data_IF_924512732204
#
_entry.id   IF_924512732204
#
_cell.length_a   1.000
_cell.length_b   1.000
_cell.length_c   1.000
_cell.angle_alpha   90.00
_cell.angle_beta   90.00
_cell.angle_gamma   90.00
#
_symmetry.space_group_name_H-M   'P 1'
#
loop_
_entity.id
_entity.type
_entity.pdbx_description
1 polymer ?
#
# COMPACT_ATOMS: atom_id res chain seq x y z
N UNK A 1 0.66 -3.96 29.86
CA UNK A 1 -0.75 -2.75 30.31
C UNK A 1 -1.48 -3.17 31.44
N UNK A 2 -1.47 -1.90 32.05
CA UNK A 2 -2.76 -2.42 33.53
C UNK A 2 -3.68 -1.13 33.35
N UNK A 3 -5.00 -1.68 32.61
CA UNK A 3 -6.14 -0.33 32.78
C UNK A 3 -7.67 -0.90 33.53
N UNK A 4 -6.83 -1.35 34.72
CA UNK A 4 -8.18 -1.54 36.01
C UNK A 4 -8.57 -3.11 35.76
N UNK A 5 -9.62 -2.81 34.94
CA UNK A 5 -10.77 -3.85 34.35
C UNK A 5 -9.99 -4.91 33.28
N UNK A 6 -9.05 -4.05 32.28
CA UNK A 6 -8.38 -4.85 31.87
C UNK A 6 -6.51 -4.66 31.99
N UNK A 7 -5.94 -6.26 32.14
CA UNK A 7 -4.57 -6.15 32.65
C UNK A 7 -4.22 -7.19 31.49
N UNK A 8 -2.58 -6.66 30.96
CA UNK A 8 -2.53 -7.56 29.98
C UNK A 8 -0.50 -7.65 30.28
N UNK A 9 0.34 -8.62 30.52
CA UNK A 9 1.54 -8.35 31.23
C UNK A 9 2.14 -9.64 29.48
N UNK A 10 3.17 -8.91 29.22
CA UNK A 10 3.85 -9.51 28.24
C UNK A 10 5.33 -9.76 28.49
N UNK A 11 5.64 -10.89 28.11
CA UNK A 11 6.97 -11.63 28.04
C UNK A 11 7.54 -11.85 26.73
N UNK A 12 8.73 -11.54 26.01
CA UNK A 12 9.41 -12.35 25.08
C UNK A 12 10.86 -12.35 24.84
N UNK A 13 11.32 -12.97 23.78
CA UNK A 13 12.95 -13.07 24.09
C UNK A 13 13.22 -12.90 22.42
N UNK A 14 14.10 -12.10 21.61
CA UNK A 14 14.86 -12.39 20.77
C UNK A 14 15.97 -12.64 20.41
N UNK A 15 16.71 -13.52 19.64
CA UNK A 15 17.69 -14.14 19.51
C UNK A 15 18.19 -13.28 17.68
N UNK A 16 19.44 -13.01 17.72
CA UNK A 16 20.36 -12.70 16.75
C UNK A 16 20.90 -13.59 16.11
N UNK A 17 20.71 -14.70 14.81
CA UNK A 17 21.54 -15.73 14.84
C UNK A 17 22.61 -15.14 13.77
N UNK A 18 22.93 -13.67 13.11
CA UNK A 18 23.74 -13.46 12.48
C UNK A 18 23.59 -13.66 10.83
N UNK A 19 23.94 -15.01 10.17
CA UNK A 19 23.45 -14.79 8.55
C UNK A 19 22.43 -15.56 8.66
N UNK A 20 21.38 -16.31 9.25
CA UNK A 20 20.49 -16.91 8.98
C UNK A 20 19.30 -16.03 9.84
N UNK A 21 19.54 -14.98 9.97
CA UNK A 21 18.43 -13.92 10.22
C UNK A 21 18.57 -13.78 11.92
N UNK A 22 16.88 -13.02 12.49
CA UNK A 22 16.37 -12.55 13.61
C UNK A 22 15.67 -13.51 13.92
N UNK A 23 15.17 -14.14 15.05
CA UNK A 23 13.95 -14.84 15.78
C UNK A 23 13.53 -14.85 16.78
N UNK A 24 12.26 -13.96 17.03
CA UNK A 24 11.55 -13.39 18.38
C UNK A 24 10.72 -14.43 18.41
N UNK A 25 10.52 -14.35 19.99
CA UNK A 25 9.36 -15.21 20.09
C UNK A 25 8.73 -14.40 21.85
N UNK A 26 7.22 -14.25 21.85
CA UNK A 26 7.04 -13.31 22.69
C UNK A 26 5.56 -14.07 23.27
N UNK A 27 5.16 -13.86 24.13
CA UNK A 27 4.20 -14.75 24.94
C UNK A 27 3.14 -13.07 25.52
N UNK A 28 1.83 -12.94 25.62
CA UNK A 28 1.32 -11.71 26.02
C UNK A 28 -0.23 -13.06 26.97
N UNK A 29 -0.07 -12.25 27.78
CA UNK A 29 -1.04 -12.99 28.81
C UNK A 29 -2.41 -11.79 29.46
N UNK A 30 -3.46 -11.94 28.88
CA UNK A 30 -4.75 -11.17 28.86
C UNK A 30 -5.24 -11.28 29.96
N UNK A 31 -6.04 -10.66 31.20
CA UNK A 31 -7.14 -10.45 32.20
C UNK A 31 -7.96 -9.49 31.96
N UNK A 32 -9.36 -9.92 31.78
CA UNK A 32 -10.17 -9.04 30.89
C UNK A 32 -11.88 -9.26 31.81
N UNK A 33 -11.77 -8.46 32.53
CA UNK A 33 -13.08 -8.53 33.51
C UNK A 33 -14.09 -7.80 32.85
N UNK A 34 -15.18 -8.02 32.46
CA UNK A 34 -16.41 -7.25 31.93
C UNK A 34 -17.48 -7.66 32.79
N UNK A 35 -18.38 -5.88 33.64
CA UNK A 35 -18.94 -6.18 34.44
C UNK A 35 -20.59 -7.04 34.19
N UNK A 36 -20.64 -7.47 35.26
CA UNK A 36 -21.98 -8.47 34.71
C UNK A 36 -21.58 -9.06 33.57
N UNK A 37 -20.62 -9.62 33.54
CA UNK A 37 -19.70 -11.00 32.67
C UNK A 37 -19.26 -11.53 32.87
N UNK A 38 -18.32 -13.00 32.72
CA UNK A 38 -17.45 -13.34 33.34
C UNK A 38 -15.94 -12.73 32.83
N UNK A 39 -14.67 -13.21 34.13
CA UNK A 39 -13.87 -12.49 33.60
C UNK A 39 -13.18 -14.02 32.77
N UNK A 40 -12.42 -13.21 32.03
CA UNK A 40 -11.91 -14.01 30.46
C UNK A 40 -10.35 -13.54 30.62
N UNK A 41 -9.83 -14.48 30.37
CA UNK A 41 -8.42 -15.13 30.47
C UNK A 41 -7.88 -15.94 29.33
N UNK A 42 -6.44 -15.80 28.80
CA UNK A 42 -6.15 -16.09 27.50
C UNK A 42 -4.79 -16.13 27.62
N UNK A 43 -4.15 -16.71 26.51
CA UNK A 43 -2.79 -16.43 26.24
C UNK A 43 -2.68 -16.22 24.81
N UNK A 44 -1.09 -15.60 24.11
CA UNK A 44 -1.20 -15.60 23.23
C UNK A 44 0.21 -16.01 22.78
N UNK A 45 0.62 -16.81 21.99
CA UNK A 45 1.88 -16.83 21.64
C UNK A 45 2.41 -16.55 20.25
N UNK A 46 3.43 -15.95 20.10
CA UNK A 46 3.73 -15.33 18.58
C UNK A 46 5.14 -15.55 18.33
N UNK A 47 5.78 -15.93 17.38
CA UNK A 47 6.77 -16.22 16.55
C UNK A 47 7.03 -15.35 15.67
N UNK A 48 7.97 -14.80 15.30
CA UNK A 48 8.36 -13.82 14.02
C UNK A 48 9.93 -14.30 14.00
N UNK A 49 9.96 -14.67 12.82
CA UNK A 49 11.21 -14.62 11.90
C UNK A 49 11.33 -13.38 10.58
N UNK A 50 12.90 -13.04 10.74
CA UNK A 50 13.11 -12.02 9.59
C UNK A 50 14.75 -11.61 9.18
N UNK A 51 14.55 -12.24 7.79
CA UNK A 51 16.14 -12.34 7.13
C UNK A 51 16.60 -10.79 6.01
N UNK A 52 17.17 -10.31 6.33
CA UNK A 52 17.90 -9.42 5.41
C UNK A 52 18.98 -9.95 4.52
N UNK A 53 18.92 -10.28 3.22
CA UNK A 53 20.26 -10.69 2.57
C UNK A 53 21.10 -9.78 1.77
N UNK A 54 21.88 -9.47 2.90
CA UNK A 54 22.81 -8.20 1.83
C UNK A 54 23.46 -8.62 0.61
N UNK A 55 23.76 -10.14 0.49
CA UNK A 55 24.58 -10.60 -0.70
C UNK A 55 23.63 -11.44 -2.30
N UNK A 56 22.59 -11.08 -1.59
CA UNK A 56 21.37 -11.93 -2.71
C UNK A 56 20.25 -11.11 -3.29
N UNK A 57 20.41 -9.75 -2.78
CA UNK A 57 19.42 -8.70 -3.33
C UNK A 57 17.85 -9.40 -2.97
N UNK A 58 17.93 -10.33 -2.05
CA UNK A 58 16.60 -11.38 -1.41
C UNK A 58 16.87 -10.26 0.05
N UNK A 59 15.54 -10.04 -0.15
CA UNK A 59 15.10 -9.42 1.31
C UNK A 59 13.18 -10.71 1.68
N UNK A 60 13.95 -11.75 2.24
CA UNK A 60 13.18 -12.64 3.15
C UNK A 60 12.65 -11.83 4.54
N UNK A 61 11.73 -10.33 4.02
CA UNK A 61 11.63 -9.56 4.65
C UNK A 61 10.98 -10.22 6.32
N UNK A 62 9.94 -11.37 6.76
CA UNK A 62 9.10 -11.40 7.21
C UNK A 62 8.56 -12.80 7.24
N UNK A 63 8.61 -13.49 8.21
CA UNK A 63 7.61 -14.89 8.53
C UNK A 63 7.15 -14.51 10.48
N UNK A 64 5.65 -14.17 10.42
CA UNK A 64 5.55 -14.25 11.57
C UNK A 64 4.33 -15.74 11.86
N UNK A 65 3.76 -15.90 12.65
CA UNK A 65 3.16 -17.25 13.31
C UNK A 65 2.52 -16.53 14.76
N UNK A 66 1.30 -16.82 14.74
CA UNK A 66 0.52 -16.01 16.05
C UNK A 66 -0.38 -16.72 16.34
N UNK A 67 -0.35 -17.60 17.51
CA UNK A 67 -1.58 -18.28 18.23
C UNK A 67 -2.09 -17.81 19.68
N UNK A 68 -3.58 -17.38 19.97
CA UNK A 68 -4.30 -16.93 20.89
C UNK A 68 -4.96 -17.60 20.91
N UNK A 69 -5.59 -17.75 22.42
CA UNK A 69 -6.15 -18.89 22.85
C UNK A 69 -8.06 -18.16 22.72
N UNK A 70 -8.95 -18.48 22.89
CA UNK A 70 -10.21 -18.49 22.43
C UNK A 70 -10.51 -17.18 23.67
N UNK A 71 -10.06 -17.47 25.27
CA UNK A 71 -10.40 -16.24 25.88
C UNK A 71 -9.65 -14.75 25.91
N UNK A 72 -8.56 -14.93 25.14
CA UNK A 72 -7.51 -13.62 25.06
C UNK A 72 -8.25 -12.69 24.24
N UNK A 73 -7.84 -11.61 24.97
CA UNK A 73 -8.23 -10.26 24.60
C UNK A 73 -7.42 -9.25 24.07
N UNK A 74 -7.52 -8.35 22.79
CA UNK A 74 -6.67 -7.20 23.02
C UNK A 74 -6.94 -6.41 23.23
N UNK A 75 -6.58 -5.42 23.97
CA UNK A 75 -7.37 -4.23 24.21
C UNK A 75 -7.91 -4.16 23.93
N UNK A 76 -8.19 -3.34 22.74
CA UNK A 76 -9.63 -2.89 21.77
C UNK A 76 -10.44 -3.99 21.47
N UNK A 77 -10.32 -5.21 21.75
CA UNK A 77 -11.27 -6.24 21.57
C UNK A 77 -12.08 -6.58 23.32
N UNK A 78 -11.54 -5.81 24.21
CA UNK A 78 -11.92 -5.84 25.02
C UNK A 78 -13.07 -4.14 25.43
N UNK A 79 -12.51 -3.31 24.87
CA UNK A 79 -13.17 -1.86 24.71
C UNK A 79 -14.50 -2.66 23.91
N UNK A 80 -14.41 -2.65 22.88
CA UNK A 80 -15.90 -3.45 21.92
C UNK A 80 -16.56 -4.35 22.61
N UNK A 81 -16.12 -5.37 23.91
CA UNK A 81 -17.10 -6.22 24.17
C UNK A 81 -17.76 -5.29 24.84
N UNK A 82 -16.75 -4.61 26.14
CA UNK A 82 -17.20 -3.72 27.05
C UNK A 82 -18.24 -2.63 27.06
N UNK A 83 -18.29 -1.92 25.55
CA UNK A 83 -18.83 0.04 25.38
C UNK A 83 -19.90 -1.00 24.30
N UNK A 84 -19.63 -1.53 23.46
CA UNK A 84 -20.19 -2.33 21.96
C UNK A 84 -21.10 -3.36 21.87
N UNK A 85 -20.63 -4.56 23.42
CA UNK A 85 -20.87 -5.54 23.63
C UNK A 85 -20.94 -6.44 22.28
N UNK A 86 -19.41 -6.16 21.99
CA UNK A 86 -19.35 -7.39 20.59
C UNK A 86 -18.16 -8.25 21.03
N UNK A 87 -18.78 -9.20 20.74
CA UNK A 87 -17.37 -10.51 21.41
C UNK A 87 -17.26 -11.52 20.36
N UNK A 88 -17.09 -10.59 18.86
CA UNK A 88 -17.55 -11.63 17.62
C UNK A 88 -15.58 -11.22 17.32
N UNK A 89 -15.07 -12.14 16.26
CA UNK A 89 -13.54 -11.83 15.57
C UNK A 89 -12.48 -12.77 16.32
N UNK A 90 -12.80 -13.59 17.26
CA UNK A 90 -11.64 -14.43 18.63
C UNK A 90 -10.67 -14.98 17.64
N UNK A 91 -9.89 -14.21 17.06
CA UNK A 91 -8.51 -14.69 16.69
C UNK A 91 -7.47 -15.98 17.40
N UNK A 92 -7.72 -17.03 16.21
CA UNK A 92 -7.20 -18.46 17.00
C UNK A 92 -5.61 -18.24 16.11
N UNK A 93 -5.50 -18.83 14.91
CA UNK A 93 -3.88 -18.19 14.50
C UNK A 93 -3.93 -17.53 13.30
N UNK A 94 -2.24 -16.62 13.40
CA UNK A 94 -2.54 -16.06 12.15
C UNK A 94 -1.16 -16.17 11.92
N UNK A 95 -1.29 -16.39 9.76
CA UNK A 95 0.21 -16.43 9.38
C UNK A 95 0.35 -15.92 8.70
N UNK A 96 1.64 -14.74 8.91
CA UNK A 96 2.12 -13.93 7.77
C UNK A 96 3.26 -13.95 6.99
N UNK A 97 3.50 -14.07 5.87
CA UNK A 97 4.16 -13.85 4.76
C UNK A 97 4.99 -13.11 4.39
N UNK A 98 5.75 -12.74 4.09
CA UNK A 98 6.26 -11.68 3.38
C UNK A 98 7.95 -11.89 2.68
N UNK A 99 7.71 -11.80 1.36
CA UNK A 99 9.03 -12.29 0.71
C UNK A 99 8.93 -11.14 -0.39
N UNK A 100 10.48 -10.33 -0.80
CA UNK A 100 10.29 -9.51 -1.92
C UNK A 100 12.59 -10.00 -2.07
N UNK A 101 12.14 -10.45 -3.34
CA UNK A 101 13.16 -10.90 -4.08
C UNK A 101 13.98 -10.11 -5.45
N UNK A 102 14.95 -9.27 -5.12
CA UNK A 102 14.91 -8.84 -7.00
C UNK A 102 16.23 -9.90 -6.66
N UNK A 103 16.19 -10.12 -7.94
CA UNK A 103 16.96 -11.08 -8.53
C UNK A 103 17.59 -9.64 -10.14
N UNK A 104 18.57 -9.57 -9.85
CA UNK A 104 19.38 -8.30 -10.28
C UNK A 104 20.14 -9.62 -11.72
N UNK A 105 20.91 -10.61 -11.75
CA UNK A 105 21.23 -11.12 -12.87
C UNK A 105 20.20 -11.58 -14.17
N UNK A 106 18.85 -11.28 -13.57
CA UNK A 106 17.58 -11.62 -14.56
C UNK A 106 16.52 -10.16 -14.55
N UNK A 107 16.81 -9.12 -13.98
CA UNK A 107 16.07 -7.99 -14.14
C UNK A 107 14.86 -8.44 -13.93
N UNK A 108 14.46 -9.29 -12.87
CA UNK A 108 13.31 -9.43 -11.91
C UNK A 108 13.23 -8.92 -11.10
N UNK A 109 12.24 -8.94 -10.23
CA UNK A 109 11.55 -8.55 -9.18
C UNK A 109 10.22 -9.36 -9.00
N UNK A 110 10.73 -10.06 -7.61
CA UNK A 110 9.40 -10.82 -7.51
C UNK A 110 8.93 -10.45 -5.67
N UNK A 111 8.28 -10.41 -5.88
CA UNK A 111 6.98 -9.78 -4.33
C UNK A 111 5.64 -11.04 -3.79
N UNK A 112 6.12 -11.67 -2.69
CA UNK A 112 4.76 -12.01 -1.90
C UNK A 112 4.47 -11.70 -0.43
N UNK A 113 3.15 -11.49 -0.70
CA UNK A 113 3.07 -11.45 0.66
C UNK A 113 1.28 -12.13 0.87
N UNK A 114 1.54 -13.23 1.69
CA UNK A 114 0.62 -13.97 1.86
C UNK A 114 0.48 -13.93 3.44
N UNK A 115 -1.23 -13.94 4.03
CA UNK A 115 -1.71 -13.81 5.64
C UNK A 115 -2.92 -14.52 5.77
N UNK A 116 -2.80 -15.27 6.19
CA UNK A 116 -3.75 -16.49 6.57
C UNK A 116 -4.16 -15.91 8.15
N UNK A 117 -5.55 -16.12 7.99
CA UNK A 117 -6.11 -15.53 9.38
C UNK A 117 -7.54 -16.67 9.84
N UNK A 118 -7.35 -17.33 10.84
CA UNK A 118 -8.48 -18.39 11.53
C UNK A 118 -8.86 -17.92 12.71
N UNK A 119 -9.94 -17.85 12.61
CA UNK A 119 -11.15 -17.71 14.04
C UNK A 119 -11.84 -18.88 14.99
N UNK A 120 -11.67 -18.39 16.16
CA UNK A 120 -12.53 -19.32 16.87
C UNK A 120 -14.51 -19.31 16.65
N UNK A 121 -15.22 -18.49 16.08
CA UNK A 121 -15.97 -17.84 15.96
C UNK A 121 -16.76 -17.92 14.44
N UNK A 122 -15.76 -17.61 13.10
CA UNK A 122 -16.22 -17.02 11.91
C UNK A 122 -14.71 -17.81 11.23
N UNK A 123 -15.65 -17.83 10.23
CA UNK A 123 -14.56 -18.45 8.69
C UNK A 123 -13.32 -17.90 8.78
N UNK A 124 -12.46 -18.54 8.47
CA UNK A 124 -10.79 -18.26 8.21
C UNK A 124 -11.20 -17.54 7.15
N UNK A 125 -10.12 -16.68 6.77
CA UNK A 125 -9.87 -15.19 5.63
C UNK A 125 -8.31 -15.46 5.30
N UNK A 126 -8.03 -16.12 4.29
CA UNK A 126 -6.77 -16.04 3.55
C UNK A 126 -6.77 -14.82 2.64
N UNK A 127 -5.70 -14.05 2.88
CA UNK A 127 -5.64 -13.31 1.77
C UNK A 127 -3.93 -13.24 0.98
N UNK A 128 -3.90 -13.17 -0.15
CA UNK A 128 -2.53 -13.21 -0.84
C UNK A 128 -2.04 -11.82 -1.55
N UNK A 129 -0.88 -12.23 -2.11
CA UNK A 129 -0.51 -11.05 -3.11
C UNK A 129 0.53 -11.29 -3.52
N UNK A 130 0.92 -12.11 -4.87
CA UNK A 130 1.86 -11.92 -5.92
C UNK A 130 2.19 -11.36 -6.74
N UNK A 131 3.12 -10.68 -6.87
CA UNK A 131 4.04 -9.95 -8.64
C UNK A 131 5.32 -10.56 -8.59
N UNK A 132 5.12 -10.12 -10.14
CA UNK A 132 6.28 -10.80 -10.49
C UNK A 132 6.72 -9.67 -11.56
N UNK A 133 7.62 -8.96 -11.72
CA UNK A 133 8.12 -7.90 -12.77
C UNK A 133 9.46 -7.79 -13.41
N UNK A 134 9.70 -8.34 -14.84
CA UNK A 134 10.67 -8.57 -15.48
C UNK A 134 10.68 -7.36 -16.66
N UNK A 135 12.55 -6.92 -16.27
CA UNK A 135 12.55 -5.88 -17.32
C UNK A 135 13.36 -6.65 -18.30
N UNK A 136 13.27 -6.47 -19.74
CA UNK A 136 13.80 -7.29 -20.78
C UNK A 136 14.14 -6.27 -22.18
N UNK A 137 15.49 -6.20 -23.06
CA UNK A 137 15.57 -5.92 -23.85
C UNK A 137 15.06 -6.94 -25.33
N UNK A 138 14.46 -5.97 -26.27
CA UNK A 138 13.99 -6.82 -27.15
C UNK A 138 13.44 -6.12 -28.12
N UNK A 139 14.24 -6.51 -30.04
CA UNK A 139 13.60 -5.93 -30.90
C UNK A 139 14.74 -4.45 -30.79
N UNK A 140 15.78 -4.30 -30.42
CA UNK A 140 16.40 -2.57 -29.99
C UNK A 140 15.77 -2.06 -29.15
N UNK A 141 14.95 -2.18 -28.31
CA UNK A 141 13.86 -1.22 -27.68
C UNK A 141 14.41 -1.98 -25.73
N UNK A 142 15.24 -1.21 -25.23
CA UNK A 142 15.65 -0.79 -24.01
C UNK A 142 14.81 -0.37 -23.41
N UNK A 143 14.56 -2.06 -21.87
CA UNK A 143 13.44 -1.36 -20.74
C UNK A 143 12.06 -1.85 -21.09
N UNK A 144 12.00 -3.25 -21.83
CA UNK A 144 10.51 -3.74 -22.20
C UNK A 144 9.96 -4.15 -20.67
N UNK A 145 9.22 -4.07 -20.00
CA UNK A 145 8.67 -4.56 -18.91
C UNK A 145 7.26 -5.41 -18.87
N UNK A 146 7.51 -6.93 -17.87
CA UNK A 146 6.22 -7.78 -18.18
C UNK A 146 6.13 -7.55 -16.59
N UNK A 147 5.09 -7.07 -16.32
CA UNK A 147 4.30 -7.33 -14.82
C UNK A 147 3.43 -8.69 -14.16
N UNK A 148 3.54 -9.78 -14.29
CA UNK A 148 2.22 -10.42 -13.64
C UNK A 148 2.05 -9.82 -12.24
N UNK A 149 0.45 -10.18 -11.62
CA UNK A 149 0.39 -10.01 -10.09
C UNK A 149 -1.17 -10.86 -9.89
N UNK A 150 -1.32 -11.48 -8.56
CA UNK A 150 -2.12 -12.56 -8.65
C UNK A 150 -2.34 -11.89 -7.05
N UNK A 151 -3.74 -11.82 -6.74
CA UNK A 151 -4.06 -11.25 -5.70
C UNK A 151 -5.61 -12.30 -4.96
N UNK A 152 -5.61 -12.68 -3.81
CA UNK A 152 -7.02 -12.82 -3.41
C UNK A 152 -7.03 -11.54 -2.10
N UNK A 153 -8.70 -11.19 -2.29
CA UNK A 153 -9.24 -10.32 -1.08
C UNK A 153 -10.54 -10.85 -0.94
N UNK A 154 -11.19 -10.03 0.18
CA UNK A 154 -12.40 -10.42 -0.04
C UNK A 154 -13.27 -8.99 -0.23
N UNK A 155 -14.48 -9.42 -0.87
CA UNK A 155 -15.32 -8.20 -1.46
C UNK A 155 -16.57 -8.71 -0.80
N UNK A 156 -17.61 -8.02 0.12
CA UNK A 156 -18.98 -8.29 1.20
C UNK A 156 -19.01 -9.43 1.73
N UNK A 157 -17.67 -10.17 1.82
CA UNK A 157 -17.72 -11.31 2.65
C UNK A 157 -17.92 -12.49 1.66
N UNK A 158 -17.14 -12.30 0.73
CA UNK A 158 -16.55 -13.50 -0.26
C UNK A 158 -15.37 -12.86 -0.77
N UNK A 159 -14.64 -14.59 -1.29
CA UNK A 159 -13.47 -13.96 -1.91
C UNK A 159 -13.60 -13.73 -3.08
N UNK A 160 -12.29 -12.60 -3.48
CA UNK A 160 -12.10 -11.73 -4.89
C UNK A 160 -10.75 -12.03 -5.46
N UNK A 161 -10.85 -13.19 -6.44
CA UNK A 161 -9.51 -13.62 -6.91
C UNK A 161 -9.29 -12.63 -7.88
N UNK A 162 -7.83 -12.17 -7.49
CA UNK A 162 -7.96 -11.17 -9.31
C UNK A 162 -6.19 -11.45 -9.78
N UNK A 163 -6.44 -11.36 -10.75
CA UNK A 163 -4.85 -11.53 -11.76
C UNK A 163 -4.68 -10.59 -12.75
N UNK A 164 -3.59 -9.98 -12.72
CA UNK A 164 -3.59 -8.53 -13.73
C UNK A 164 -1.69 -9.39 -14.37
N UNK A 165 -1.78 -9.01 -15.86
CA UNK A 165 -0.84 -9.06 -16.32
C UNK A 165 -0.71 -7.81 -17.17
N UNK A 166 0.25 -6.89 -17.21
CA UNK A 166 0.93 -5.72 -17.92
C UNK A 166 2.07 -5.70 -18.50
N UNK A 167 2.24 -5.46 -20.11
CA UNK A 167 3.33 -5.14 -20.76
C UNK A 167 3.64 -4.14 -21.22
N UNK A 168 4.97 -3.34 -20.87
CA UNK A 168 4.62 -2.04 -21.24
C UNK A 168 6.03 -1.85 -21.78
N UNK A 169 6.17 -1.01 -22.94
CA UNK A 169 6.77 -0.71 -23.93
C UNK A 169 7.13 0.77 -24.06
N UNK A 170 8.93 0.75 -23.45
CA UNK A 170 9.00 2.68 -23.96
C UNK A 170 8.95 2.93 -25.35
N UNK A 171 8.13 4.03 -25.51
CA UNK A 171 8.51 4.72 -27.21
C UNK A 171 8.53 6.53 -26.34
N UNK A 172 9.99 6.39 -26.90
CA UNK A 172 10.51 7.72 -26.66
C UNK A 172 10.90 8.23 -25.00
N UNK A 173 9.61 9.20 -25.12
CA UNK A 173 9.54 9.84 -23.90
C UNK A 173 8.66 9.19 -22.79
N UNK A 174 7.47 8.43 -23.36
CA UNK A 174 6.54 7.72 -23.34
C UNK A 174 6.33 6.76 -23.32
N UNK A 175 5.57 5.32 -22.88
CA UNK A 175 5.64 4.53 -22.43
C UNK A 175 3.87 3.65 -23.13
N UNK A 176 4.42 2.84 -24.19
CA UNK A 176 2.96 2.03 -24.74
C UNK A 176 2.85 0.98 -24.07
N UNK A 177 1.31 0.77 -23.29
CA UNK A 177 1.54 -0.67 -22.47
C UNK A 177 -0.17 -1.24 -22.48
N UNK A 178 -0.33 -2.47 -22.52
CA UNK A 178 -1.47 -3.57 -22.75
C UNK A 178 -1.27 -4.03 -20.91
N UNK A 179 -2.54 -4.07 -20.86
CA UNK A 179 -2.71 -4.50 -19.33
C UNK A 179 -4.42 -5.67 -19.73
N UNK A 180 -4.20 -6.96 -19.16
CA UNK A 180 -4.87 -7.98 -19.11
C UNK A 180 -5.55 -7.76 -17.52
N UNK A 181 -6.59 -7.59 -17.32
CA UNK A 181 -6.92 -7.98 -15.30
C UNK A 181 -8.08 -8.90 -15.70
N UNK A 182 -8.04 -9.90 -14.58
CA UNK A 182 -9.30 -10.73 -14.39
C UNK A 182 -9.56 -10.36 -12.83
N UNK A 183 -11.06 -10.43 -12.48
CA UNK A 183 -11.64 -10.39 -10.97
C UNK A 183 -13.11 -11.07 -10.93
N UNK A 184 -12.44 -12.44 -10.60
CA UNK A 184 -13.42 -13.50 -10.45
C UNK A 184 -13.56 -13.44 -12.38
N UNK A 185 -15.20 -13.71 -12.44
CA UNK A 185 -15.82 -13.99 -13.59
C UNK A 185 -15.48 -12.33 -15.01
N UNK A 186 -14.84 -11.66 -14.33
CA UNK A 186 -15.03 -10.36 -15.21
C UNK A 186 -13.31 -9.83 -15.50
N UNK A 187 -13.35 -10.13 -16.90
CA UNK A 187 -12.20 -9.57 -17.56
C UNK A 187 -12.12 -8.42 -18.17
N UNK A 188 -10.84 -7.77 -18.09
CA UNK A 188 -10.55 -6.41 -18.26
C UNK A 188 -9.59 -5.98 -19.83
N UNK A 189 -9.53 -5.85 -20.92
CA UNK A 189 -8.17 -5.67 -21.54
C UNK A 189 -8.09 -4.60 -21.82
N UNK A 190 -7.06 -3.31 -21.39
CA UNK A 190 -7.16 -2.38 -21.58
C UNK A 190 -5.72 -1.93 -22.90
N UNK A 191 -5.62 -1.57 -23.77
CA UNK A 191 -4.22 -0.46 -24.21
C UNK A 191 -4.41 0.67 -23.65
N UNK A 192 -3.10 1.17 -23.52
CA UNK A 192 -2.76 2.32 -23.18
C UNK A 192 -1.55 3.28 -23.89
N UNK A 193 -1.44 4.56 -23.59
CA UNK A 193 -0.25 5.48 -23.78
C UNK A 193 0.14 6.13 -22.30
N UNK A 194 0.86 6.11 -21.94
CA UNK A 194 1.36 7.09 -21.40
C UNK A 194 2.48 8.21 -21.41
N UNK A 195 2.64 9.20 -21.26
CA UNK A 195 3.81 10.39 -21.42
C UNK A 195 4.23 11.08 -19.90
N UNK A 196 5.55 11.17 -20.32
CA UNK A 196 5.83 11.93 -18.98
C UNK A 196 6.84 13.51 -19.82
N UNK A 197 6.21 14.23 -19.53
CA UNK A 197 7.25 15.86 -19.90
C UNK A 197 7.11 16.50 -18.93
N UNK A 198 8.18 17.97 -18.87
CA UNK A 198 8.57 18.57 -18.06
C UNK A 198 9.64 18.15 -16.92
N UNK A 199 10.67 17.02 -16.95
CA UNK A 199 11.59 16.15 -16.59
C UNK A 199 11.11 15.52 -15.56
N UNK A 200 9.67 15.20 -15.55
CA UNK A 200 8.86 14.22 -15.28
C UNK A 200 7.79 14.61 -14.25
N UNK A 201 7.35 16.13 -14.13
CA UNK A 201 6.74 16.60 -13.57
C UNK A 201 4.96 16.49 -13.55
N UNK A 202 4.89 16.66 -15.09
CA UNK A 202 3.64 16.05 -15.71
C UNK A 202 3.62 14.78 -16.56
N UNK A 203 2.59 14.61 -16.10
CA UNK A 203 2.05 13.35 -17.18
C UNK A 203 0.97 12.82 -17.91
N UNK A 204 0.63 12.45 -18.49
CA UNK A 204 -0.63 11.99 -19.37
C UNK A 204 -1.07 10.25 -19.25
N UNK A 205 -1.83 10.23 -19.18
CA UNK A 205 -1.99 8.67 -19.67
C UNK A 205 -3.71 8.28 -20.38
N UNK A 206 -3.85 7.90 -21.75
CA UNK A 206 -4.80 7.30 -22.05
C UNK A 206 -4.87 5.99 -22.04
N UNK A 207 -6.27 5.07 -21.44
CA UNK A 207 -6.57 3.87 -21.92
C UNK A 207 -7.83 3.60 -22.17
N UNK A 208 -7.89 2.80 -23.24
CA UNK A 208 -8.86 2.40 -23.85
C UNK A 208 -9.04 0.90 -23.80
N UNK A 209 -10.28 0.05 -23.77
CA UNK A 209 -10.05 -1.07 -23.81
C UNK A 209 -11.75 -1.74 -23.67
N UNK A 210 -12.13 -3.40 -23.27
CA UNK A 210 -13.01 -3.82 -23.16
C UNK A 210 -12.90 -4.65 -21.51
N UNK A 211 -13.94 -4.50 -21.22
CA UNK A 211 -14.48 -5.13 -19.88
C UNK A 211 -15.22 -6.17 -20.70
N UNK A 212 -15.79 -7.46 -20.19
CA UNK A 212 -16.42 -8.96 -20.39
C UNK A 212 -16.59 -9.40 -19.20
N UNK A 213 -17.17 -10.44 -19.36
CA UNK A 213 -17.15 -11.75 -18.45
C UNK A 213 -18.54 -11.76 -17.22
N UNK A 214 -18.71 -12.40 -16.20
CA UNK A 214 -19.64 -12.31 -15.56
C UNK A 214 -21.07 -12.08 -15.96
N UNK A 215 -21.30 -12.94 -16.73
CA UNK A 215 -22.47 -12.64 -17.30
C UNK A 215 -22.92 -11.48 -17.87
N UNK A 216 -22.12 -10.53 -18.37
CA UNK A 216 -23.09 -9.10 -18.91
C UNK A 216 -21.92 -9.27 -20.23
N UNK A 217 -23.20 -8.18 -21.11
CA UNK A 217 -22.75 -7.81 -22.49
C UNK A 217 -20.99 -6.89 -22.44
N UNK A 218 -19.95 -7.23 -23.45
CA UNK A 218 -18.85 -6.64 -23.58
C UNK A 218 -19.26 -5.49 -23.42
N UNK A 219 -18.54 -4.27 -22.71
CA UNK A 219 -18.50 -2.76 -22.48
C UNK A 219 -17.51 -2.03 -22.81
N UNK A 220 -17.55 -1.67 -23.77
CA UNK A 220 -16.20 -0.49 -23.39
C UNK A 220 -15.88 0.17 -22.58
N UNK A 221 -14.49 0.84 -22.33
CA UNK A 221 -13.96 1.54 -21.21
C UNK A 221 -13.10 2.44 -22.26
N UNK A 222 -13.21 3.59 -21.84
CA UNK A 222 -11.92 4.50 -22.06
C UNK A 222 -11.68 5.15 -20.43
N UNK A 223 -10.39 5.43 -20.44
CA UNK A 223 -10.14 6.27 -19.40
C UNK A 223 -8.79 7.40 -19.62
N UNK A 224 -9.01 8.71 -19.18
CA UNK A 224 -7.18 9.76 -19.46
C UNK A 224 -7.66 9.89 -17.87
N UNK A 225 -6.09 10.27 -17.57
CA UNK A 225 -5.35 10.67 -16.60
C UNK A 225 -4.62 11.74 -16.59
N UNK A 226 -4.39 12.50 -16.04
CA UNK A 226 -3.34 13.95 -15.76
C UNK A 226 -3.06 13.87 -14.90
N UNK A 227 -1.43 14.14 -14.54
CA UNK A 227 -0.88 14.57 -13.25
C UNK A 227 -0.25 15.51 -13.65
N UNK A 228 -0.36 16.85 -12.67
CA UNK A 228 0.90 17.75 -12.69
C UNK A 228 1.55 18.31 -11.32
N UNK A 229 2.76 18.01 -11.20
CA UNK A 229 3.74 18.06 -9.96
C UNK A 229 4.20 19.69 -10.00
N UNK A 230 3.58 20.38 -9.45
CA UNK A 230 4.75 21.88 -8.92
C UNK A 230 5.14 21.29 -7.50
N UNK A 231 6.25 22.56 -7.79
CA UNK A 231 6.57 22.93 -6.15
C UNK A 231 5.48 23.75 -5.10
N UNK A 232 4.59 23.87 -5.77
CA UNK A 232 3.14 24.70 -4.67
C UNK A 232 2.14 23.60 -4.34
N UNK A 233 2.14 22.75 -5.46
CA UNK A 233 1.00 21.96 -5.10
C UNK A 233 1.12 20.68 -6.48
N UNK A 234 0.73 19.92 -6.39
CA UNK A 234 -0.02 18.46 -7.07
C UNK A 234 -1.33 18.31 -7.43
N UNK A 235 -1.35 18.52 -8.45
CA UNK A 235 -2.79 18.50 -9.73
C UNK A 235 -2.89 16.99 -9.81
N UNK A 236 -3.91 16.25 -9.67
CA UNK A 236 -4.61 15.84 -11.18
C UNK A 236 -5.92 15.48 -11.57
N UNK A 237 -6.46 15.11 -12.36
CA UNK A 237 -7.32 15.34 -13.42
C UNK A 237 -7.69 13.75 -13.92
N UNK A 238 -8.50 13.39 -13.79
CA UNK A 238 -9.42 11.75 -14.18
C UNK A 238 -10.75 11.98 -15.22
N UNK A 239 -10.45 11.21 -16.14
CA UNK A 239 -12.21 10.81 -17.04
C UNK A 239 -12.60 9.58 -17.02
N UNK A 240 -12.99 9.20 -16.41
CA UNK A 240 -13.34 7.37 -16.86
C UNK A 240 -15.05 7.09 -16.96
N UNK A 241 -14.98 6.82 -18.42
CA UNK A 241 -16.42 6.57 -19.17
C UNK A 241 -16.48 4.77 -20.00
N UNK A 242 -17.51 4.09 -19.19
CA UNK A 242 -17.69 2.84 -19.03
C UNK A 242 -18.55 2.85 -20.47
N UNK A 243 -19.17 1.99 -21.23
CA UNK A 243 -19.88 1.93 -21.88
C UNK A 243 -21.46 1.29 -21.20
N UNK A 244 -22.60 2.35 -21.55
CA UNK A 244 -23.80 1.45 -20.67
C UNK A 244 -23.56 1.09 -18.78
N UNK A 245 -22.62 1.81 -18.36
CA UNK A 245 -22.10 1.87 -17.37
C UNK A 245 -22.14 3.54 -16.66
N UNK A 246 -21.08 3.84 -16.06
CA UNK A 246 -20.88 4.95 -15.98
C UNK A 246 -20.13 6.07 -15.79
N UNK A 247 -20.02 7.19 -16.83
CA UNK A 247 -18.94 8.05 -16.74
C UNK A 247 -18.44 9.29 -15.35
N UNK A 248 -17.73 9.40 -15.55
CA UNK A 248 -16.60 9.96 -14.19
C UNK A 248 -15.89 10.79 -14.29
N UNK A 249 -15.97 12.54 -13.29
CA UNK A 249 -14.60 13.14 -13.62
C UNK A 249 -14.59 13.25 -12.37
N UNK A 250 -12.81 13.01 -11.87
CA UNK A 250 -12.50 13.55 -11.01
C UNK A 250 -11.13 14.46 -11.00
N UNK A 251 -11.21 15.41 -10.07
CA UNK A 251 -9.68 16.30 -9.72
C UNK A 251 -10.00 16.38 -8.36
N UNK A 252 -7.98 16.11 -8.34
CA UNK A 252 -7.52 16.54 -6.97
C UNK A 252 -6.66 17.50 -7.11
N UNK A 253 -6.59 17.87 -5.79
CA UNK A 253 -5.38 19.08 -5.63
C UNK A 253 -4.76 18.74 -4.34
N UNK A 254 -3.40 18.42 -4.01
CA UNK A 254 -3.12 18.21 -2.54
C UNK A 254 -1.25 19.47 -2.65
N UNK A 255 -1.41 20.05 -1.49
CA UNK A 255 -0.33 21.25 -1.47
C UNK A 255 -0.37 21.36 0.54
N UNK A 256 1.03 22.36 0.46
CA UNK A 256 0.77 21.85 1.97
C UNK A 256 0.67 24.04 2.07
N UNK A 257 0.31 24.44 2.94
CA UNK A 257 0.77 25.76 3.42
C UNK A 257 1.29 25.78 4.65
N UNK A 258 2.38 26.64 5.04
CA UNK A 258 2.97 27.34 6.29
C UNK A 258 2.25 28.53 6.12
N UNK A 259 2.16 28.87 7.55
CA UNK A 259 1.26 30.08 8.11
C UNK A 259 1.77 30.57 9.37
N UNK A 260 2.77 31.45 8.99
CA UNK A 260 3.60 32.41 10.16
C UNK A 260 3.25 34.07 10.21
N UNK A 261 3.44 34.00 11.67
CA UNK A 261 3.63 35.76 12.22
C UNK A 261 4.45 36.56 11.15
N UNK A 262 4.94 35.82 10.50
CA UNK A 262 6.04 36.53 9.83
C UNK A 262 5.78 36.89 7.69
N UNK A 263 4.71 35.46 7.35
CA UNK A 263 4.16 35.74 6.03
C UNK A 263 3.65 34.44 5.91
N UNK A 264 3.18 33.64 4.86
CA UNK A 264 2.67 32.44 4.39
C UNK A 264 3.15 32.17 3.34
N UNK A 265 3.41 31.10 3.21
CA UNK A 265 3.91 29.94 1.52
C UNK A 265 3.28 29.25 1.39
N UNK A 266 3.38 28.64 0.55
CA UNK A 266 2.77 27.38 -0.29
C UNK A 266 3.85 26.64 -0.59
N UNK A 267 3.77 25.29 -0.60
CA UNK A 267 4.79 24.33 -0.97
C UNK A 267 4.13 23.31 -1.23
N UNK A 268 4.54 21.96 -2.33
CA UNK A 268 4.38 20.42 -2.18
C UNK A 268 4.10 20.00 -1.06
N UNK A 269 2.95 19.16 -1.19
CA UNK A 269 2.39 18.56 0.27
C UNK A 269 3.51 17.57 0.73
N UNK A 270 3.99 17.89 1.91
CA UNK A 270 5.05 17.33 2.68
C UNK A 270 4.38 16.10 3.91
N UNK A 271 5.06 14.74 4.45
CA UNK A 271 4.19 14.52 5.45
C UNK A 271 3.68 15.37 6.75
N UNK A 272 2.49 14.94 6.99
CA UNK A 272 2.14 15.84 8.36
C UNK A 272 2.59 15.27 9.44
N UNK A 273 3.41 16.18 9.86
CA UNK A 273 3.97 16.10 11.22
C UNK A 273 5.69 15.76 11.15
N UNK A 274 6.44 16.08 9.41
CA UNK A 274 7.53 15.95 9.42
C UNK A 274 8.03 17.25 9.51
N UNK A 275 9.55 17.65 9.64
CA UNK A 275 10.39 18.56 9.79
C UNK A 275 10.38 19.68 9.06
N UNK A 276 10.25 20.55 9.06
CA UNK A 276 9.63 21.31 7.79
C UNK A 276 11.10 22.99 7.50
N UNK A 277 11.57 22.91 7.16
CA UNK A 277 12.66 23.88 6.64
C UNK A 277 12.28 24.78 5.59
N UNK A 278 12.19 26.14 6.07
CA UNK A 278 11.57 27.45 6.15
C UNK A 278 12.53 28.50 5.39
N UNK A 279 12.98 28.51 4.15
CA UNK A 279 14.04 29.04 3.93
C UNK A 279 14.24 30.28 3.51
N UNK A 280 14.68 31.65 3.91
CA UNK A 280 14.52 33.01 3.80
C UNK A 280 15.77 33.35 2.76
N UNK A 281 15.20 33.93 2.01
CA UNK A 281 16.15 34.07 0.39
C UNK A 281 16.25 35.86 0.39
N UNK A 282 16.25 36.78 1.89
CA UNK A 282 15.97 37.83 1.38
C UNK A 282 15.40 38.93 -0.19
N UNK A 283 13.92 38.27 -0.26
CA UNK A 283 13.71 38.68 -1.29
C UNK A 283 13.75 37.71 -2.59
N UNK A 284 14.85 36.93 -3.02
CA UNK A 284 15.16 36.66 -3.81
C UNK A 284 14.19 35.00 -4.71
N UNK A 285 13.11 35.24 -4.72
CA UNK A 285 12.67 34.11 -5.21
C UNK A 285 13.00 33.77 -6.63
N UNK A 286 12.66 32.51 -6.63
CA UNK A 286 13.14 31.08 -7.99
C UNK A 286 14.23 30.73 -7.48
N UNK A 287 14.65 30.64 -6.37
CA UNK A 287 16.37 29.82 -6.25
C UNK A 287 15.69 28.10 -5.72
N UNK A 288 16.01 27.58 -6.92
CA UNK A 288 15.51 25.96 -7.03
C UNK A 288 16.37 25.21 -5.86
N UNK A 289 15.67 24.47 -5.18
CA UNK A 289 16.12 23.29 -4.36
C UNK A 289 15.58 22.69 -4.59
N UNK A 290 16.61 21.41 -4.04
CA UNK A 290 16.05 19.95 -4.60
C UNK A 290 15.99 19.74 -5.88
N UNK A 291 16.91 19.85 -6.14
CA UNK A 291 16.92 19.34 -8.01
C UNK A 291 15.53 20.14 -8.77
N UNK A 292 15.12 21.48 -8.25
CA UNK A 292 14.39 22.04 -8.87
C UNK A 292 12.94 21.54 -8.88
N UNK A 293 12.81 20.63 -7.66
CA UNK A 293 11.25 20.47 -7.27
C UNK A 293 10.35 21.37 -6.20
N UNK A 294 11.32 21.82 -5.80
CA UNK A 294 11.00 22.94 -4.64
C UNK A 294 11.96 24.37 -4.92
N UNK A 295 10.87 25.48 -5.16
CA UNK A 295 11.49 26.60 -5.60
C UNK A 295 11.18 28.00 -4.25
N UNK A 296 12.60 28.98 -4.18
CA UNK A 296 12.11 29.81 -3.18
C UNK A 296 10.98 30.57 -3.61
N UNK A 297 10.09 30.97 -2.70
CA UNK A 297 9.01 32.06 -3.02
C UNK A 297 9.85 33.61 -2.60
N UNK A 298 10.00 34.18 -3.44
CA UNK A 298 9.83 35.26 -3.04
C UNK A 298 8.71 36.43 -2.17
N UNK A 299 9.13 36.65 -0.80
CA UNK A 299 8.63 37.05 0.23
C UNK A 299 8.37 38.85 -0.02
N UNK A 300 7.49 39.17 -0.12
CA UNK A 300 7.60 40.82 -0.09
C UNK A 300 7.45 40.62 1.71
N UNK A 301 8.09 41.36 2.24
CA UNK A 301 8.69 42.88 3.09
C UNK A 301 7.49 43.00 3.57
N UNK A 302 6.38 43.11 4.19
CA UNK A 302 5.56 43.75 5.19
C UNK A 302 5.96 44.41 6.28
N UNK A 303 6.49 45.90 6.09
CA UNK A 303 6.86 46.63 7.21
C UNK A 303 6.02 46.69 8.61
#
# INVERSE_FOLDING_TARGET
MLAGDYNALAAGAGWDLGVPGTLSADITQSVARIEGERTFQGKSWRLSYSKRFDNADADITFAGYRFSERNYMTMEQYLNARYRNDYSSREKEMYTVTLNKNVADWNTSFNLQYSRQTYWDIRKTDYYTVSVNRYFNVFGLQGVAVGLSASRSKYLGRDNDSAYLRISVPLGTGTASYSGSMSNDRYVNMAGYTDTFNDGLDSYSLNAGLNSGGGLTSQRQINAYYSHRSPLANLSANIASLQKGYTSFGVSASGGATITGKGAALHAGGMSGGTRLLVDTDGVGGVPVDGGQVVTIAGERAW
#
